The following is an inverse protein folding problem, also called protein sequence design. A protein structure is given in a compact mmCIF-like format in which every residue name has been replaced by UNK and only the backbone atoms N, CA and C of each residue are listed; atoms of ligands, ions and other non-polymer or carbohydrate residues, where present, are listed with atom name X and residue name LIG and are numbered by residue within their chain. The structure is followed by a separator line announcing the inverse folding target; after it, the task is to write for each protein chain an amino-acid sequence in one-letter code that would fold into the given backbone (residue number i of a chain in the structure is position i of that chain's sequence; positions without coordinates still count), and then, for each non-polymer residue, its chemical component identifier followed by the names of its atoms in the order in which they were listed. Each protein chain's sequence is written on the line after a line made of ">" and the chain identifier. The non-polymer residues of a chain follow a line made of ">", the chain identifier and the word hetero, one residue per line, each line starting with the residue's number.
data_IF_954762004562
#
_entry.id   IF_954762004562
#
_cell.length_a   1.000
_cell.length_b   1.000
_cell.length_c   1.000
_cell.angle_alpha   90.00
_cell.angle_beta   90.00
_cell.angle_gamma   90.00
#
_symmetry.space_group_name_H-M   'P 1'
#
loop_
_entity.id
_entity.type
_entity.pdbx_description
1 polymer ?
#
# COMPACT_ATOMS: atom_id res chain seq x y z
N UNK A 1 -1.22 -18.07 -4.10
CA UNK A 1 -1.35 -17.48 -2.93
C UNK A 1 -0.01 -16.96 -2.50
N UNK A 2 1.32 -17.19 -2.82
CA UNK A 2 2.60 -16.35 -2.06
C UNK A 2 2.84 -15.14 -2.30
N UNK A 3 2.57 -14.65 -3.79
CA UNK A 3 3.12 -13.26 -4.11
C UNK A 3 2.34 -12.50 -3.75
N UNK A 4 0.73 -12.49 -3.29
CA UNK A 4 -0.05 -10.74 -2.78
C UNK A 4 0.57 -10.53 -1.53
N UNK A 5 0.57 -11.43 -0.79
CA UNK A 5 1.43 -11.23 0.12
C UNK A 5 2.26 -10.43 0.22
N UNK A 6 3.49 -11.26 -0.41
CA UNK A 6 4.60 -10.59 -0.31
C UNK A 6 4.90 -9.22 -0.89
N UNK A 7 4.10 -8.93 -1.94
CA UNK A 7 3.79 -7.58 -2.81
C UNK A 7 3.54 -6.44 -1.71
N UNK A 8 2.41 -6.82 -1.01
CA UNK A 8 1.35 -6.32 -0.40
C UNK A 8 2.81 -5.92 1.43
N UNK A 9 3.26 -6.77 1.36
CA UNK A 9 4.72 -6.37 2.64
C UNK A 9 5.91 -5.74 1.91
N UNK A 10 6.29 -5.36 0.79
CA UNK A 10 7.09 -4.66 0.39
C UNK A 10 6.42 -3.55 -0.09
N UNK A 11 5.63 -3.65 -0.65
CA UNK A 11 4.50 -1.83 -0.59
C UNK A 11 4.56 -1.21 1.40
N UNK A 12 4.44 -1.46 1.84
CA UNK A 12 4.13 -1.47 3.31
C UNK A 12 5.49 -0.98 3.78
N UNK A 13 6.81 -1.70 3.35
CA UNK A 13 8.05 -1.70 3.59
C UNK A 13 8.29 -0.10 3.26
N UNK A 14 8.22 0.03 1.82
CA UNK A 14 8.72 1.15 1.14
C UNK A 14 7.82 2.29 1.34
N UNK A 15 6.62 2.43 1.84
CA UNK A 15 5.62 3.88 1.88
C UNK A 15 5.59 3.67 3.62
N UNK A 16 5.88 3.09 4.39
CA UNK A 16 5.48 3.26 6.08
C UNK A 16 6.72 3.39 6.92
N UNK A 17 7.35 1.94 6.57
CA UNK A 17 8.34 1.85 7.24
C UNK A 17 9.86 3.00 6.68
N UNK A 18 10.09 3.20 4.73
CA UNK A 18 11.14 3.63 4.63
C UNK A 18 10.48 5.26 4.08
N UNK A 19 9.00 5.02 4.08
CA UNK A 19 8.42 6.78 3.68
C UNK A 19 9.08 6.77 2.28
N UNK A 20 9.23 5.90 1.34
CA UNK A 20 9.25 6.57 -0.04
C UNK A 20 7.94 6.22 -0.99
N UNK A 21 7.77 6.77 -1.96
CA UNK A 21 6.83 6.78 -2.88
C UNK A 21 7.57 5.18 -3.66
N UNK A 22 6.56 4.04 -4.25
CA UNK A 22 6.14 3.09 -4.88
C UNK A 22 7.00 3.57 -6.39
N UNK A 23 7.76 2.71 -6.73
CA UNK A 23 8.27 2.82 -8.04
C UNK A 23 7.37 2.32 -9.30
N UNK A 24 7.22 2.99 -10.36
CA UNK A 24 6.33 2.58 -11.44
C UNK A 24 5.84 0.55 -11.55
N UNK A 25 7.03 0.20 -11.32
CA UNK A 25 7.16 -1.24 -11.50
C UNK A 25 6.74 -1.96 -9.91
N UNK A 26 6.80 -1.43 -9.00
CA UNK A 26 6.13 -2.02 -7.83
C UNK A 26 4.21 -1.66 -7.72
N UNK A 27 3.93 -0.40 -8.39
CA UNK A 27 3.18 0.00 -8.44
C UNK A 27 1.83 -0.87 -9.41
N UNK A 28 3.18 -0.84 -10.60
CA UNK A 28 2.01 -2.54 -11.89
C UNK A 28 2.14 -3.39 -11.06
N UNK A 29 3.06 -4.46 -10.17
CA UNK A 29 2.83 -5.47 -9.48
C UNK A 29 1.91 -5.52 -8.90
N UNK A 30 1.17 -4.36 -8.24
CA UNK A 30 0.19 -4.21 -7.20
C UNK A 30 -1.11 -3.86 -8.05
N UNK A 31 -0.81 -3.56 -9.04
CA UNK A 31 -2.15 -3.42 -10.10
C UNK A 31 -2.45 -4.66 -10.81
N UNK A 32 -1.37 -5.63 -10.92
CA UNK A 32 -2.27 -6.81 -11.45
C UNK A 32 -2.76 -8.11 -10.39
N UNK A 33 -3.00 -7.66 -9.20
CA UNK A 33 -2.93 -8.46 -8.01
C UNK A 33 -4.80 -8.81 -8.19
N UNK A 34 -5.54 -9.91 -8.17
CA UNK A 34 -6.30 -10.19 -8.14
C UNK A 34 -7.36 -9.43 -7.25
N UNK A 35 -8.81 -9.14 -7.61
CA UNK A 35 -10.43 -8.31 -6.96
C UNK A 35 -10.35 -8.23 -4.99
N UNK A 36 -9.62 -10.07 -4.65
CA UNK A 36 -9.98 -10.76 -4.03
C UNK A 36 -9.23 -10.16 -2.73
N UNK A 37 -8.15 -9.21 -3.49
CA UNK A 37 -7.18 -8.78 -2.47
C UNK A 37 -7.09 -7.19 -2.36
N UNK A 38 -8.38 -6.57 -2.86
CA UNK A 38 -8.76 -5.26 -2.77
C UNK A 38 -8.87 -4.31 -1.35
N UNK A 39 -9.57 -5.55 -0.44
CA UNK A 39 -9.48 -5.26 0.79
C UNK A 39 -8.29 -4.70 1.57
N UNK A 40 -7.19 -5.37 1.30
CA UNK A 40 -6.01 -5.47 1.82
C UNK A 40 -5.34 -4.23 0.97
N UNK A 41 -5.20 -4.40 -0.12
CA UNK A 41 -4.80 -2.62 -0.52
C UNK A 41 -5.77 -1.58 -0.21
N UNK A 42 -6.70 -1.50 -0.08
CA UNK A 42 -7.49 -0.67 0.98
C UNK A 42 -7.13 -0.26 2.06
N UNK A 43 -6.92 -1.11 2.95
CA UNK A 43 -6.63 -1.08 4.18
C UNK A 43 -4.82 -0.26 4.39
N UNK A 44 -3.86 -1.11 3.13
CA UNK A 44 -2.75 -0.66 3.32
C UNK A 44 -2.85 0.99 2.94
N UNK A 45 -3.63 1.50 1.97
CA UNK A 45 -3.65 2.73 1.52
C UNK A 45 -4.40 3.79 3.03
N UNK A 46 -5.18 3.02 3.42
CA UNK A 46 -5.45 4.00 4.92
C UNK A 46 -4.27 4.34 5.69
N UNK A 47 -3.41 3.28 5.79
CA UNK A 47 -2.57 3.39 6.85
C UNK A 47 -1.49 4.29 6.70
N UNK A 48 -1.22 4.36 4.68
CA UNK A 48 -0.17 5.60 4.58
C UNK A 48 -0.97 6.51 4.47
N UNK A 49 -2.14 6.79 4.44
CA UNK A 49 -3.12 8.66 4.61
C UNK A 49 -2.75 8.76 5.97
N UNK A 50 -3.23 7.74 6.98
CA UNK A 50 -3.07 8.76 8.59
C UNK A 50 -1.11 8.60 8.58
N UNK A 51 -0.53 7.81 8.52
CA UNK A 51 0.66 8.17 8.46
C UNK A 51 1.65 9.36 7.91
N UNK A 52 1.12 10.10 6.54
CA UNK A 52 1.56 11.28 5.58
C UNK A 52 0.75 12.47 5.84
N UNK A 53 -0.81 12.06 6.63
CA UNK A 53 -1.61 13.31 6.52
C UNK A 53 -1.87 13.03 7.79
N UNK A 54 -2.11 12.36 8.86
CA UNK A 54 -2.38 12.29 10.56
C UNK A 54 -3.68 11.79 10.04
N UNK A 55 -4.22 12.05 11.16
CA UNK A 55 -5.45 11.38 11.77
C UNK A 55 -6.80 12.36 11.50
N UNK A 56 -6.63 13.74 11.42
CA UNK A 56 -7.82 14.73 10.99
C UNK A 56 -7.69 14.91 9.85
N UNK A 57 -8.85 15.65 9.41
CA UNK A 57 -8.98 15.97 8.15
C UNK A 57 -9.75 17.39 8.98
N UNK A 58 -8.73 18.37 8.09
CA UNK A 58 -9.32 19.79 8.70
C UNK A 58 -10.23 20.14 8.14
N UNK A 59 -11.56 20.61 8.81
CA UNK A 59 -12.99 21.05 7.89
C UNK A 59 -13.35 22.51 7.86
#
# INVERSE_FOLDING_TARGET
>A
MSNARTLLTEARAALLDEGRDLKLEELAALSALPDSTIPQLAALAHEVRLARCGPEVEV
#
